data_IF_655426706009
#
_entry.id   IF_655426706009
#
_cell.length_a   1.000
_cell.length_b   1.000
_cell.length_c   1.000
_cell.angle_alpha   90.00
_cell.angle_beta   90.00
_cell.angle_gamma   90.00
#
_symmetry.space_group_name_H-M   'P 1'
#
loop_
_entity.id
_entity.type
_entity.pdbx_description
1 polymer ?
#
# COMPACT_ATOMS: atom_id res chain seq x y z
N UNK A 1 7.28 23.76 17.07
CA UNK A 1 5.93 24.73 17.23
C UNK A 1 6.05 25.13 16.69
N UNK A 2 5.08 25.41 15.17
CA UNK A 2 5.20 26.79 13.67
C UNK A 2 4.50 27.92 14.61
N UNK A 3 5.41 29.02 13.86
CA UNK A 3 5.53 30.16 14.54
C UNK A 3 4.54 31.05 12.92
N UNK A 4 4.23 32.21 13.35
CA UNK A 4 3.53 33.09 12.47
C UNK A 4 4.32 33.12 11.45
N UNK A 5 5.62 33.61 11.53
CA UNK A 5 6.44 33.97 10.85
C UNK A 5 6.91 32.91 9.87
N UNK A 6 6.87 31.44 10.30
CA UNK A 6 7.31 30.19 9.26
C UNK A 6 6.12 30.05 8.31
N UNK A 7 4.88 30.85 8.73
CA UNK A 7 3.63 30.51 7.96
C UNK A 7 3.50 31.45 6.67
N UNK A 8 3.83 32.63 7.33
CA UNK A 8 4.06 34.04 6.29
C UNK A 8 4.93 33.82 5.32
N UNK A 9 6.62 32.82 5.99
CA UNK A 9 7.90 32.94 4.98
C UNK A 9 6.95 31.78 3.67
N UNK A 10 6.31 30.61 4.59
CA UNK A 10 5.88 29.47 3.35
C UNK A 10 5.11 29.93 2.36
N UNK A 11 4.11 30.81 2.89
CA UNK A 11 2.99 31.59 1.57
C UNK A 11 4.06 32.60 0.38
N UNK A 12 4.82 33.04 1.32
CA UNK A 12 6.02 33.69 0.38
C UNK A 12 6.19 33.02 -0.80
N UNK A 13 7.34 31.81 -0.13
CA UNK A 13 7.50 30.81 -0.96
C UNK A 13 6.92 29.82 -2.22
N UNK A 14 5.23 29.64 -1.77
CA UNK A 14 4.34 28.96 -2.46
C UNK A 14 3.91 29.57 -3.60
N UNK A 15 3.84 31.19 -3.13
CA UNK A 15 3.17 32.55 -4.31
C UNK A 15 4.59 33.00 -5.33
N UNK A 16 5.90 32.64 -4.79
CA UNK A 16 7.14 32.92 -5.75
C UNK A 16 7.80 31.53 -6.29
N UNK A 17 7.36 30.33 -5.91
CA UNK A 17 8.00 29.31 -6.70
C UNK A 17 6.74 28.01 -6.85
N UNK A 18 6.86 28.22 -8.08
CA UNK A 18 5.74 27.24 -8.22
C UNK A 18 5.74 25.62 -7.72
N UNK A 19 5.93 25.54 -6.70
CA UNK A 19 5.50 24.48 -5.80
C UNK A 19 3.94 23.56 -5.95
N UNK A 20 4.62 22.00 -5.71
CA UNK A 20 3.19 20.94 -5.99
C UNK A 20 3.64 20.42 -4.90
N UNK A 21 2.37 19.87 -4.14
CA UNK A 21 2.42 18.51 -3.70
C UNK A 21 2.41 17.10 -4.19
N UNK A 22 3.26 16.69 -4.00
CA UNK A 22 3.42 15.06 -4.68
C UNK A 22 2.68 14.23 -4.75
N UNK A 23 1.85 14.45 -3.01
CA UNK A 23 1.28 13.49 -2.49
C UNK A 23 0.84 13.96 -0.70
N UNK A 24 -0.35 13.37 -0.88
CA UNK A 24 -0.86 13.32 0.85
C UNK A 24 -1.53 11.64 0.92
N UNK A 25 -1.01 11.11 1.91
CA UNK A 25 -1.02 9.55 2.24
C UNK A 25 -1.44 9.12 4.01
N UNK A 26 -2.33 8.73 3.62
CA UNK A 26 -2.97 7.98 4.79
C UNK A 26 -2.68 7.04 5.20
N UNK A 27 -2.22 7.35 6.39
CA UNK A 27 -1.55 5.62 6.87
C UNK A 27 -2.62 4.72 8.01
N UNK A 28 -3.10 4.16 7.87
CA UNK A 28 -3.97 2.91 8.48
C UNK A 28 -4.07 2.33 8.84
N UNK A 29 -4.01 2.27 10.12
CA UNK A 29 -3.58 0.60 11.64
C UNK A 29 -4.75 -0.77 11.29
N UNK A 30 -4.45 -1.80 10.69
CA UNK A 30 -5.61 -2.69 10.57
C UNK A 30 -5.74 -3.80 11.48
N UNK A 31 -4.62 -4.13 11.91
CA UNK A 31 -4.50 -4.97 13.22
C UNK A 31 -5.25 -5.40 14.05
N UNK A 32 -6.72 -4.36 14.74
CA UNK A 32 -7.65 -4.64 14.91
C UNK A 32 -8.66 -5.17 14.44
N UNK A 33 -8.84 -5.22 13.03
CA UNK A 33 -9.42 -6.05 11.91
C UNK A 33 -8.97 -7.39 11.32
N UNK A 34 -7.84 -7.89 12.27
CA UNK A 34 -7.83 -9.27 12.10
C UNK A 34 -8.64 -10.19 13.33
N UNK A 35 -8.81 -11.36 12.63
CA UNK A 35 -9.35 -12.17 13.64
C UNK A 35 -9.41 -13.53 12.24
N UNK A 36 -10.34 -14.73 12.77
CA UNK A 36 -10.10 -16.36 12.85
C UNK A 36 -11.00 -16.38 10.57
N UNK A 37 -12.11 -15.59 10.53
CA UNK A 37 -12.53 -15.95 9.65
C UNK A 37 -12.00 -14.53 8.31
N UNK A 38 -11.45 -14.80 7.18
CA UNK A 38 -11.05 -14.01 6.10
C UNK A 38 -12.71 -13.38 5.33
N UNK A 39 -13.31 -13.52 5.42
CA UNK A 39 -14.66 -13.10 5.08
C UNK A 39 -14.89 -11.38 6.30
N UNK A 40 -14.71 -12.03 7.69
CA UNK A 40 -15.08 -10.97 8.69
C UNK A 40 -13.77 -10.22 8.69
N UNK A 41 -12.52 -10.41 8.66
CA UNK A 41 -11.41 -9.74 8.21
C UNK A 41 -11.67 -8.29 6.78
N UNK A 42 -12.05 -9.18 5.69
CA UNK A 42 -12.34 -8.10 4.56
C UNK A 42 -13.49 -7.11 4.45
N UNK A 43 -14.79 -7.95 5.27
CA UNK A 43 -15.94 -6.80 6.00
C UNK A 43 -15.25 -5.23 6.81
N UNK A 44 -14.29 -5.74 7.70
CA UNK A 44 -13.82 -5.04 9.03
C UNK A 44 -12.95 -4.20 8.07
N UNK A 45 -12.10 -4.44 7.17
CA UNK A 45 -10.66 -3.80 6.19
C UNK A 45 -11.41 -2.81 5.36
N UNK A 46 -12.66 -3.06 4.75
CA UNK A 46 -13.36 -2.66 4.10
C UNK A 46 -14.29 -1.16 4.83
N UNK A 47 -14.86 -1.69 5.46
CA UNK A 47 -15.82 -0.57 6.40
C UNK A 47 -14.67 0.31 7.57
N UNK A 48 -13.89 -0.32 7.88
CA UNK A 48 -12.44 0.50 8.78
C UNK A 48 -11.83 1.74 7.88
N UNK A 49 -11.32 1.16 6.61
CA UNK A 49 -11.12 2.00 5.34
C UNK A 49 -11.95 3.31 5.22
N UNK A 50 -13.22 3.05 4.52
CA UNK A 50 -13.83 3.51 4.21
C UNK A 50 -14.23 4.90 5.18
N UNK A 51 -14.32 4.29 6.50
CA UNK A 51 -14.96 5.44 7.72
C UNK A 51 -13.75 6.25 7.93
N UNK A 52 -12.65 5.98 8.39
CA UNK A 52 -11.66 6.67 8.55
C UNK A 52 -11.32 7.66 7.22
N UNK A 53 -10.95 6.93 6.08
CA UNK A 53 -10.76 7.99 4.88
C UNK A 53 -11.75 8.95 3.68
N UNK A 54 -13.13 8.93 4.32
CA UNK A 54 -14.30 9.12 3.62
C UNK A 54 -13.92 10.85 3.08
N UNK A 55 -13.09 11.37 3.71
CA UNK A 55 -13.18 12.99 3.41
C UNK A 55 -11.81 13.43 3.38
N UNK A 56 -10.43 12.53 2.81
CA UNK A 56 -9.60 12.40 2.53
C UNK A 56 -9.32 13.19 0.82
N UNK A 57 -10.14 13.03 0.33
CA UNK A 57 -9.77 13.21 -1.71
C UNK A 57 -10.30 14.73 -1.12
N UNK A 58 -11.83 14.84 -0.51
CA UNK A 58 -12.18 16.06 -0.35
C UNK A 58 -11.21 17.07 0.12
N UNK A 59 -11.15 16.99 1.42
CA UNK A 59 -10.34 17.53 2.19
C UNK A 59 -9.10 18.06 1.31
N UNK A 60 -8.23 16.75 0.59
CA UNK A 60 -7.02 17.52 -0.06
C UNK A 60 -7.47 18.22 -1.33
N UNK A 61 -8.41 17.86 -1.85
CA UNK A 61 -8.87 19.23 -2.91
C UNK A 61 -9.16 20.63 -2.59
N UNK A 62 -9.65 20.58 -1.19
CA UNK A 62 -10.46 21.89 -0.41
C UNK A 62 -8.89 22.69 -0.08
N UNK A 63 -7.90 21.94 0.41
CA UNK A 63 -6.53 22.49 0.69
C UNK A 63 -6.24 22.90 -0.85
N UNK A 64 -5.74 22.32 -1.71
CA UNK A 64 -5.34 22.64 -3.19
C UNK A 64 -6.13 23.57 -3.65
N UNK A 65 -7.14 24.08 -3.48
CA UNK A 65 -8.25 25.11 -3.94
C UNK A 65 -7.88 26.68 -2.97
N UNK A 66 -7.88 26.46 -1.31
CA UNK A 66 -7.53 27.29 -0.62
C UNK A 66 -6.10 27.75 -0.61
N UNK A 67 -5.45 27.55 -0.92
CA UNK A 67 -3.60 27.60 -0.93
C UNK A 67 -3.07 27.62 -2.69
N UNK A 68 -4.02 27.51 -3.52
CA UNK A 68 -3.70 27.51 -4.84
C UNK A 68 -2.36 26.14 -5.28
N UNK A 69 -2.03 25.17 -4.54
CA UNK A 69 -0.79 24.17 -4.84
C UNK A 69 -1.27 23.15 -5.10
N UNK A 70 -1.49 22.51 -6.40
CA UNK A 70 -1.91 21.15 -6.87
C UNK A 70 -1.34 20.48 -5.52
N UNK A 71 -2.25 19.37 -5.69
CA UNK A 71 -2.44 18.13 -4.82
C UNK A 71 -2.62 16.80 -5.70
N UNK A 72 -1.19 16.41 -6.33
CA UNK A 72 -1.59 15.20 -7.54
C UNK A 72 -1.96 14.39 -7.50
N UNK A 73 -1.67 13.20 -6.08
CA UNK A 73 -2.11 12.19 -5.72
C UNK A 73 -2.74 12.13 -4.19
N UNK A 74 -3.65 11.38 -3.74
CA UNK A 74 -4.18 11.13 -2.55
C UNK A 74 -4.14 9.81 -2.58
N UNK A 75 -3.58 9.13 -1.44
CA UNK A 75 -3.10 7.92 -1.40
C UNK A 75 -3.34 7.18 0.30
N UNK A 76 -3.62 5.95 0.37
CA UNK A 76 -4.23 5.30 1.80
C UNK A 76 -2.46 4.23 1.69
N UNK A 77 -2.21 4.29 2.70
CA UNK A 77 -1.22 2.90 3.39
C UNK A 77 -1.69 2.07 4.53
N UNK A 78 -1.61 1.06 4.36
CA UNK A 78 -2.54 0.16 5.51
C UNK A 78 -1.16 -0.91 6.41
N UNK A 79 -1.51 -1.71 7.34
CA UNK A 79 -0.62 -2.31 7.98
C UNK A 79 -0.05 -3.82 7.28
N UNK A 80 0.78 -3.98 6.84
CA UNK A 80 1.23 -5.32 5.89
C UNK A 80 0.31 -6.33 6.01
N UNK A 81 -0.29 -6.52 4.83
CA UNK A 81 -1.38 -7.84 4.90
C UNK A 81 -1.08 -9.49 5.80
N UNK A 82 0.20 -9.50 5.18
CA UNK A 82 0.85 -10.64 5.93
C UNK A 82 0.74 -10.85 6.81
N UNK A 83 0.29 -9.54 7.75
CA UNK A 83 0.06 -10.05 9.64
C UNK A 83 -1.06 -10.03 10.18
N UNK A 84 -2.01 -9.02 9.04
CA UNK A 84 -3.78 -8.75 8.78
C UNK A 84 -4.46 -10.35 9.05
N UNK A 85 -3.71 -10.84 7.28
CA UNK A 85 -4.42 -12.27 7.49
C UNK A 85 -3.51 -13.61 7.74
N UNK A 86 -2.33 -13.04 9.22
CA UNK A 86 -1.89 -14.07 8.99
C UNK A 86 -2.71 -15.15 10.24
N UNK A 87 -3.52 -15.07 10.77
CA UNK A 87 -4.62 -16.02 11.31
C UNK A 87 -5.68 -16.69 10.58
N UNK A 88 -6.63 -16.15 9.72
CA UNK A 88 -7.14 -16.29 8.85
C UNK A 88 -7.11 -16.81 7.48
N UNK A 89 -5.75 -16.55 7.05
CA UNK A 89 -5.52 -16.77 6.03
C UNK A 89 -5.32 -18.21 5.56
N UNK A 90 -5.62 -19.32 4.82
CA UNK A 90 -5.21 -20.99 5.38
C UNK A 90 -4.19 -21.09 3.41
N UNK A 91 -4.86 -20.66 2.61
CA UNK A 91 -4.07 -20.22 1.32
C UNK A 91 -4.08 -19.48 0.58
N UNK A 92 -3.75 -19.03 -0.31
CA UNK A 92 -3.11 -18.05 -1.33
C UNK A 92 -4.35 -17.45 -2.05
N UNK A 93 -5.80 -17.40 -2.00
CA UNK A 93 -6.63 -17.43 -2.75
C UNK A 93 -7.13 -15.99 -1.39
N UNK A 94 -7.09 -16.70 -0.05
CA UNK A 94 -7.57 -16.02 1.27
C UNK A 94 -7.06 -14.20 1.15
N UNK A 95 -5.40 -14.68 0.56
CA UNK A 95 -4.85 -12.98 0.53
C UNK A 95 -5.60 -12.21 -0.14
N UNK A 96 -5.79 -13.41 -1.60
CA UNK A 96 -6.61 -12.24 -2.98
C UNK A 96 -8.22 -11.88 -2.56
N UNK A 97 -8.84 -12.57 -1.35
CA UNK A 97 -10.11 -11.77 -0.84
C UNK A 97 -10.17 -10.19 -0.40
N UNK A 98 -8.83 -10.75 0.51
CA UNK A 98 -8.17 -9.16 1.05
C UNK A 98 -7.83 -8.20 0.41
N UNK A 99 -6.86 -8.37 -0.89
CA UNK A 99 -6.50 -7.48 -2.16
C UNK A 99 -7.92 -6.93 -2.42
N UNK A 100 -8.87 -7.86 -3.08
CA UNK A 100 -10.32 -6.62 -3.31
C UNK A 100 -11.44 -5.82 -2.55
N UNK A 101 -11.04 -6.38 -0.52
CA UNK A 101 -11.37 -5.66 0.45
C UNK A 101 -10.76 -4.20 -0.32
N UNK A 102 -9.15 -3.80 -0.20
CA UNK A 102 -8.53 -2.99 -0.37
C UNK A 102 -8.85 -2.16 -1.43
N UNK A 103 -8.90 -2.79 -2.45
CA UNK A 103 -9.11 -2.08 -3.70
C UNK A 103 -10.78 -1.54 -4.02
N UNK A 104 -11.77 -2.16 -3.13
CA UNK A 104 -12.94 -1.65 -3.78
C UNK A 104 -13.18 -0.55 -1.95
N UNK A 105 -12.51 -0.45 -1.19
CA UNK A 105 -12.63 0.58 -0.19
C UNK A 105 -11.61 1.81 -0.54
N UNK A 106 -11.05 1.62 -1.84
CA UNK A 106 -9.70 2.45 -2.22
C UNK A 106 -10.73 3.27 -3.51
N UNK A 107 -11.64 2.27 -3.89
CA UNK A 107 -12.65 3.14 -5.17
C UNK A 107 -13.62 3.71 -4.68
N UNK A 108 -14.02 3.36 -3.33
CA UNK A 108 -15.49 4.08 -2.53
C UNK A 108 -15.16 5.20 -1.92
N UNK A 109 -13.38 5.34 -1.78
CA UNK A 109 -13.49 6.66 -1.14
C UNK A 109 -12.45 7.56 -2.00
N UNK A 110 -12.02 7.37 -3.45
CA UNK A 110 -11.59 7.93 -4.86
C UNK A 110 -10.15 7.93 -4.48
N UNK A 111 -9.59 7.27 -3.55
CA UNK A 111 -7.95 7.27 -3.88
C UNK A 111 -7.10 6.97 -5.24
N UNK A 112 -6.11 7.31 -4.95
CA UNK A 112 -5.02 7.18 -6.66
C UNK A 112 -4.45 5.37 -6.14
N UNK A 113 -4.07 5.83 -5.15
CA UNK A 113 -3.80 4.20 -4.96
C UNK A 113 -3.72 3.62 -3.28
N UNK A 114 -3.52 2.50 -3.25
CA UNK A 114 -3.51 1.49 -2.15
C UNK A 114 -2.50 0.67 -1.70
N UNK A 115 -1.50 1.29 -0.38
CA UNK A 115 -0.38 0.17 -0.46
C UNK A 115 -0.06 -0.50 1.04
N UNK A 116 -0.07 -1.74 1.06
CA UNK A 116 0.29 -2.76 2.24
C UNK A 116 -0.24 -3.99 2.35
N UNK A 117 -0.68 -4.06 0.94
CA UNK A 117 -0.43 -5.03 0.09
C UNK A 117 0.79 -6.15 0.83
N UNK A 118 1.45 -6.28 1.49
CA UNK A 118 2.90 -6.56 1.82
C UNK A 118 3.27 -7.53 3.35
N UNK A 119 4.68 -8.38 2.54
CA UNK A 119 5.27 -8.78 3.40
C UNK A 119 6.72 -8.78 3.78
N UNK A 120 6.61 -9.18 5.17
CA UNK A 120 8.00 -8.38 5.67
C UNK A 120 9.05 -9.84 6.48
N UNK A 121 9.81 -10.36 5.13
CA UNK A 121 10.32 -11.82 6.15
C UNK A 121 11.81 -11.05 5.74
N UNK A 122 12.25 -10.45 6.48
CA UNK A 122 13.59 -10.09 6.62
C UNK A 122 14.74 -11.19 7.58
N UNK A 123 13.98 -12.00 8.09
CA UNK A 123 15.17 -12.68 8.95
C UNK A 123 14.85 -14.39 8.33
N UNK A 124 13.61 -14.66 8.20
CA UNK A 124 12.58 -15.83 7.94
C UNK A 124 11.32 -15.46 7.17
N UNK A 125 11.04 -16.09 6.04
CA UNK A 125 9.46 -16.32 5.65
C UNK A 125 8.66 -17.02 6.07
N UNK A 126 7.21 -16.35 6.62
CA UNK A 126 6.59 -17.26 7.72
C UNK A 126 5.93 -18.07 6.76
N UNK A 127 4.68 -18.73 6.91
CA UNK A 127 3.71 -19.43 5.99
C UNK A 127 2.62 -18.07 5.76
N UNK A 128 2.67 -17.35 6.00
CA UNK A 128 1.37 -15.92 5.92
C UNK A 128 2.09 -15.02 5.12
N UNK A 129 3.56 -14.73 5.14
CA UNK A 129 4.39 -14.20 3.81
C UNK A 129 4.59 -15.09 2.92
N UNK A 130 4.72 -16.36 2.46
CA UNK A 130 4.63 -16.88 1.56
C UNK A 130 3.69 -16.82 0.87
N UNK A 131 2.21 -16.95 1.56
CA UNK A 131 1.16 -17.36 1.00
C UNK A 131 0.78 -15.74 0.26
N UNK A 132 0.92 -15.03 0.73
CA UNK A 132 0.64 -13.25 0.32
C UNK A 132 1.82 -13.31 -0.92
N UNK A 133 3.21 -13.47 -1.08
CA UNK A 133 4.31 -13.99 -2.10
C UNK A 133 3.30 -15.03 -3.39
N UNK A 134 2.77 -15.76 -2.52
CA UNK A 134 2.28 -16.23 -3.73
C UNK A 134 1.03 -16.00 -4.82
N UNK A 135 0.06 -15.52 -3.62
CA UNK A 135 -0.78 -14.36 -4.20
C UNK A 135 -1.29 -13.41 -5.23
N UNK A 136 0.48 -12.75 -5.26
CA UNK A 136 0.70 -11.67 -5.88
C UNK A 136 0.26 -11.53 -7.15
N UNK A 137 0.74 -12.64 -8.14
CA UNK A 137 0.32 -12.96 -9.71
C UNK A 137 -1.20 -12.49 -10.02
N UNK A 138 -2.32 -13.19 -8.73
CA UNK A 138 -3.40 -13.28 -9.19
C UNK A 138 -3.90 -11.58 -8.73
N UNK A 139 -3.76 -11.53 -7.09
CA UNK A 139 -4.43 -10.41 -6.63
C UNK A 139 -4.01 -8.92 -7.57
N UNK A 140 -2.71 -8.77 -8.02
CA UNK A 140 -2.47 -7.53 -9.32
C UNK A 140 -3.02 -7.57 -10.34
N UNK A 141 -3.13 -8.93 -10.68
CA UNK A 141 -4.34 -8.92 -11.92
C UNK A 141 -5.75 -8.51 -11.62
N UNK A 142 -6.02 -9.11 -10.45
CA UNK A 142 -7.43 -8.62 -10.03
C UNK A 142 -8.13 -7.29 -9.61
N UNK A 143 -7.03 -6.72 -9.34
CA UNK A 143 -6.88 -5.23 -8.23
C UNK A 143 -6.90 -4.36 -9.75
N UNK A 144 -7.52 -3.31 -9.47
CA UNK A 144 -6.60 -1.73 -10.34
C UNK A 144 -6.04 -1.07 -9.35
N UNK A 145 -6.04 -0.60 -8.59
CA UNK A 145 -5.14 0.06 -7.58
C UNK A 145 -4.41 -0.43 -6.34
N UNK A 146 -4.45 -1.54 -6.39
CA UNK A 146 -3.80 -2.11 -5.03
C UNK A 146 -2.19 -1.84 -5.24
N UNK A 147 -1.31 -2.06 -4.76
CA UNK A 147 -0.05 -1.54 -4.76
C UNK A 147 0.75 -2.52 -3.10
N UNK A 148 2.12 -3.44 -3.68
CA UNK A 148 2.17 -4.28 -2.97
C UNK A 148 3.92 -4.29 -2.81
N UNK A 149 4.21 -4.81 -1.65
CA UNK A 149 5.83 -4.61 -1.74
C UNK A 149 5.85 -5.88 -0.66
N UNK A 150 7.25 -6.07 -0.87
CA UNK A 150 7.98 -7.34 -0.03
C UNK A 150 9.30 -7.11 0.30
N UNK A 151 9.68 -6.93 2.05
CA UNK A 151 10.96 -6.34 2.23
C UNK A 151 11.81 -7.86 2.40
N UNK A 152 12.63 -8.31 1.92
CA UNK A 152 13.55 -9.78 1.82
C UNK A 152 14.50 -9.69 2.82
N UNK A 153 15.00 -8.44 3.16
CA UNK A 153 16.32 -8.45 3.75
C UNK A 153 16.53 -6.81 4.61
N UNK A 154 17.47 -6.85 5.78
CA UNK A 154 17.77 -5.48 6.03
C UNK A 154 19.43 -6.26 6.61
N UNK A 155 20.06 -5.17 6.75
CA UNK A 155 21.19 -4.67 7.48
C UNK A 155 21.49 -5.71 8.72
N UNK A 156 20.31 -5.33 9.18
CA UNK A 156 20.56 -6.37 10.64
C UNK A 156 20.08 -7.94 10.70
N UNK A 157 19.61 -8.17 9.98
CA UNK A 157 19.25 -9.67 9.32
C UNK A 157 19.69 -10.25 8.38
N UNK A 158 20.41 -9.54 7.26
CA UNK A 158 20.85 -9.71 6.70
C UNK A 158 19.69 -9.82 5.46
N UNK A 159 20.12 -11.57 4.64
CA UNK A 159 19.10 -11.18 3.26
C UNK A 159 18.06 -12.87 3.44
N UNK A 160 17.08 -12.74 3.29
CA UNK A 160 16.18 -14.17 2.87
C UNK A 160 16.12 -14.64 1.35
N UNK A 161 17.06 -15.35 1.25
CA UNK A 161 17.33 -15.98 -0.16
C UNK A 161 16.65 -16.45 -0.54
N UNK A 162 15.96 -17.29 0.36
CA UNK A 162 14.47 -17.95 -0.22
C UNK A 162 13.37 -17.38 -0.63
N UNK A 163 13.22 -16.25 0.04
CA UNK A 163 12.27 -15.20 0.00
C UNK A 163 12.29 -14.66 -1.84
N UNK A 164 13.69 -14.32 -1.63
CA UNK A 164 14.36 -13.74 -3.15
C UNK A 164 14.20 -14.36 -4.49
N UNK A 165 14.33 -16.06 -4.24
CA UNK A 165 14.44 -16.70 -5.60
C UNK A 165 12.96 -16.64 -5.71
N UNK A 166 11.95 -16.74 -4.32
CA UNK A 166 10.28 -17.18 -4.52
C UNK A 166 10.18 -15.73 -5.23
N UNK A 167 10.29 -14.65 -4.99
CA UNK A 167 10.16 -13.76 -6.07
C UNK A 167 10.49 -13.51 -7.46
N UNK A 168 11.73 -13.72 -7.35
CA UNK A 168 12.28 -13.79 -8.75
C UNK A 168 11.19 -14.82 -9.64
N UNK A 169 10.54 -15.95 -9.34
CA UNK A 169 9.79 -16.56 -10.40
C UNK A 169 8.18 -16.08 -9.88
N UNK A 170 7.91 -15.57 -8.66
CA UNK A 170 6.36 -14.65 -9.00
C UNK A 170 6.15 -13.28 -9.62
N UNK A 171 7.35 -12.74 -9.92
CA UNK A 171 7.61 -11.39 -10.83
C UNK A 171 7.17 -11.69 -11.86
N UNK A 172 7.85 -12.74 -12.43
CA UNK A 172 7.47 -13.13 -13.73
C UNK A 172 6.33 -13.77 -14.13
N UNK A 173 5.75 -14.71 -13.37
CA UNK A 173 4.12 -14.38 -12.90
C UNK A 173 2.85 -13.72 -12.91
N UNK A 174 3.59 -12.43 -12.19
CA UNK A 174 2.93 -11.17 -12.25
C UNK A 174 2.80 -10.66 -13.62
N UNK A 175 4.23 -10.53 -14.25
CA UNK A 175 4.04 -10.11 -15.86
C UNK A 175 2.79 -10.95 -16.67
N UNK A 176 3.29 -12.30 -16.53
CA UNK A 176 2.74 -13.32 -17.39
C UNK A 176 0.91 -12.96 -17.44
N UNK A 177 0.71 -13.21 -15.82
CA UNK A 177 -0.94 -12.66 -15.17
C UNK A 177 -1.48 -11.72 -15.87
N UNK A 178 -0.66 -10.26 -16.66
CA UNK A 178 -1.31 -9.34 -16.53
C UNK A 178 -0.43 -8.78 -18.06
N UNK A 179 0.10 -9.65 -18.90
CA UNK A 179 0.25 -10.03 -20.11
C UNK A 179 -0.35 -8.83 -21.03
N UNK A 180 -1.82 -9.19 -21.04
CA UNK A 180 -2.75 -8.45 -21.84
C UNK A 180 -2.86 -6.86 -21.59
N UNK A 181 -2.48 -6.26 -20.52
CA UNK A 181 -2.14 -5.29 -20.22
C UNK A 181 -1.33 -4.44 -20.02
N UNK A 182 0.01 -4.58 -20.95
CA UNK A 182 1.14 -4.64 -21.04
C UNK A 182 1.98 -5.07 -19.63
N UNK A 183 1.93 -5.99 -18.95
CA UNK A 183 1.92 -6.56 -17.70
C UNK A 183 2.44 -5.58 -16.49
N UNK A 184 1.02 -4.91 -16.54
CA UNK A 184 0.86 -3.73 -16.01
C UNK A 184 0.74 -4.13 -14.44
N UNK A 185 0.67 -5.22 -13.91
CA UNK A 185 0.84 -5.64 -12.49
C UNK A 185 2.18 -5.45 -11.89
N UNK A 186 3.12 -5.34 -12.60
CA UNK A 186 4.72 -5.42 -12.06
C UNK A 186 4.49 -3.86 -12.08
N UNK A 187 4.02 -2.94 -12.33
CA UNK A 187 4.20 -1.11 -12.32
C UNK A 187 3.81 -0.96 -10.84
N UNK A 188 2.91 -2.23 -9.91
CA UNK A 188 2.27 -2.03 -8.56
C UNK A 188 3.24 -2.84 -8.07
N UNK A 189 3.98 -3.44 -7.91
CA UNK A 189 4.90 -4.52 -7.01
C UNK A 189 6.30 -3.62 -7.17
N UNK A 190 6.91 -3.91 -5.85
CA UNK A 190 8.26 -3.53 -5.36
C UNK A 190 8.93 -4.98 -4.25
N UNK A 191 10.14 -4.98 -4.62
CA UNK A 191 10.80 -5.71 -3.48
C UNK A 191 11.79 -4.50 -3.10
N UNK A 192 12.14 -4.66 -1.75
CA UNK A 192 12.97 -3.99 -0.88
C UNK A 192 13.79 -4.92 -0.26
N UNK A 193 15.68 -4.00 0.18
CA UNK A 193 15.93 -4.21 1.00
C UNK A 193 15.95 -3.07 2.23
N UNK A 194 16.05 -3.15 3.56
CA UNK A 194 16.05 -2.04 4.34
C UNK A 194 14.78 -1.16 3.66
N UNK A 195 13.19 -1.71 3.69
CA UNK A 195 12.19 -0.80 3.81
C UNK A 195 12.44 0.38 4.41
N UNK A 196 12.27 1.66 4.23
CA UNK A 196 12.14 2.94 4.88
C UNK A 196 10.76 2.52 5.48
N UNK A 197 10.67 3.85 6.65
CA UNK A 197 9.47 3.78 7.24
C UNK A 197 8.62 4.86 6.62
N UNK A 198 9.00 5.76 6.11
CA UNK A 198 8.01 6.48 5.09
C UNK A 198 8.53 6.13 3.88
N UNK A 199 7.63 5.69 3.26
CA UNK A 199 8.01 5.63 1.42
C UNK A 199 7.16 6.41 0.75
N UNK A 200 8.34 7.15 -0.23
CA UNK A 200 7.27 8.12 -1.01
C UNK A 200 7.01 7.07 -2.65
N UNK A 201 7.37 6.29 -2.49
CA UNK A 201 6.63 5.39 -3.82
C UNK A 201 5.27 4.12 -3.35
N UNK A 202 4.00 4.20 -4.07
CA UNK A 202 3.27 3.91 -3.63
C UNK A 202 3.12 2.62 -3.58
N UNK A 203 3.83 1.70 -4.85
CA UNK A 203 4.33 0.15 -4.69
C UNK A 203 4.91 -0.38 -3.45
N UNK A 204 5.60 0.46 -2.53
CA UNK A 204 6.13 0.09 -1.49
C UNK A 204 5.75 1.16 -0.22
N UNK A 205 4.40 1.79 -0.38
CA UNK A 205 3.91 1.87 0.86
C UNK A 205 3.32 1.31 1.79
N UNK A 206 3.67 1.14 3.15
CA UNK A 206 3.12 0.70 4.14
C UNK A 206 2.59 1.31 5.22
N UNK A 207 1.81 0.57 6.32
CA UNK A 207 2.11 1.63 7.34
C UNK A 207 2.50 0.90 8.28
#
# INVERSE_FOLDING_TARGET
MLNLMEVSETNSMIEQEQLDVRTITMGINLLDCACENVQDVCCKVEAKITRLAKDLVKTGNDISRDYGIPIVNKRITVTPISLVGASSCKKSEDFVQIAHALDRAAHTVGVDLIGGYSALPAKSMTAADRMLIESLPQALSETEIVCSSVNVGSTRTGIDMDCVELLGRTIKKIAEATAGNDSYGCVKFVAFCNAPDDNPFMAGGFH
#
